data_IF_716677545667
#
_entry.id   IF_716677545667
#
_cell.length_a   1.000
_cell.length_b   1.000
_cell.length_c   1.000
_cell.angle_alpha   90.00
_cell.angle_beta   90.00
_cell.angle_gamma   90.00
#
_symmetry.space_group_name_H-M   'P 1'
#
loop_
_entity.id
_entity.type
_entity.pdbx_description
1 polymer ?
#
# COMPACT_ATOMS: atom_id res chain seq x y z
N UNK A 1 -14.61 9.75 -14.55
CA UNK A 1 -13.30 9.78 -14.84
C UNK A 1 -12.58 10.00 -13.56
N UNK A 2 -11.82 9.09 -12.98
CA UNK A 2 -11.35 9.03 -11.71
C UNK A 2 -9.55 9.02 -11.77
N UNK A 3 -9.28 9.93 -11.81
CA UNK A 3 -8.10 10.68 -12.11
C UNK A 3 -7.53 11.65 -11.33
N UNK A 4 -7.93 11.78 -10.02
CA UNK A 4 -7.34 13.04 -9.22
C UNK A 4 -6.75 11.96 -7.65
N UNK A 5 -5.63 11.38 -8.26
CA UNK A 5 -5.07 11.87 -6.94
C UNK A 5 -3.69 12.06 -7.74
N UNK A 6 -2.89 13.30 -6.85
CA UNK A 6 -2.20 14.58 -7.29
C UNK A 6 -1.08 13.92 -7.44
N UNK A 7 -0.43 12.53 -8.15
CA UNK A 7 0.59 12.15 -8.39
C UNK A 7 1.40 12.46 -9.62
N UNK A 8 2.53 13.61 -9.22
CA UNK A 8 3.47 14.09 -9.60
C UNK A 8 3.22 14.72 -11.07
N UNK A 9 1.68 14.69 -11.35
CA UNK A 9 1.89 15.24 -13.01
C UNK A 9 2.01 16.00 -13.92
N UNK A 10 2.67 16.75 -12.96
CA UNK A 10 3.44 17.61 -13.61
C UNK A 10 4.81 17.16 -14.28
N UNK A 11 5.62 16.23 -13.51
CA UNK A 11 6.64 15.27 -13.66
C UNK A 11 6.03 14.43 -14.77
N UNK A 12 5.04 13.45 -14.52
CA UNK A 12 4.73 12.49 -15.41
C UNK A 12 4.11 12.63 -16.88
N UNK A 13 3.57 13.93 -17.26
CA UNK A 13 3.81 14.44 -18.21
C UNK A 13 4.56 14.75 -19.44
N UNK A 14 5.77 14.45 -19.14
CA UNK A 14 6.85 14.64 -19.88
C UNK A 14 7.55 13.34 -19.74
N UNK A 15 7.20 12.19 -19.23
CA UNK A 15 7.62 10.81 -19.74
C UNK A 15 6.69 10.00 -20.20
N UNK A 16 7.82 9.34 -21.18
CA UNK A 16 7.40 8.92 -22.10
C UNK A 16 6.37 7.37 -21.12
N UNK A 17 5.54 6.81 -21.84
CA UNK A 17 4.96 5.46 -21.07
C UNK A 17 5.90 4.06 -20.37
N UNK A 18 6.55 3.98 -21.51
CA UNK A 18 8.16 2.74 -20.69
C UNK A 18 8.64 3.80 -19.26
N UNK A 19 9.06 4.99 -19.27
CA UNK A 19 9.64 5.56 -18.20
C UNK A 19 8.65 6.14 -17.14
N UNK A 20 6.94 6.00 -17.34
CA UNK A 20 6.48 5.79 -16.31
C UNK A 20 6.18 4.67 -15.66
N UNK A 21 6.24 3.58 -16.78
CA UNK A 21 6.21 2.11 -16.40
C UNK A 21 7.65 1.48 -15.36
N UNK A 22 8.89 2.14 -15.56
CA UNK A 22 10.01 2.18 -15.09
C UNK A 22 9.61 2.45 -13.62
N UNK A 23 9.46 4.18 -13.58
CA UNK A 23 9.69 4.74 -12.10
C UNK A 23 8.23 3.67 -10.96
N UNK A 24 6.89 3.52 -11.86
CA UNK A 24 6.35 3.07 -11.19
C UNK A 24 6.47 1.51 -10.32
N UNK A 25 7.28 0.60 -11.36
CA UNK A 25 7.19 -0.95 -11.13
C UNK A 25 8.90 -0.55 -9.99
N UNK A 26 9.95 0.34 -9.99
CA UNK A 26 10.86 0.47 -9.31
C UNK A 26 10.41 1.04 -8.05
N UNK A 27 9.62 2.32 -8.14
CA UNK A 27 8.96 2.81 -6.93
C UNK A 27 8.04 1.36 -5.96
N UNK A 28 7.40 0.78 -7.06
CA UNK A 28 6.74 -0.07 -5.92
C UNK A 28 7.68 -1.25 -5.57
N UNK A 29 8.24 -1.88 -6.01
CA UNK A 29 9.42 -3.04 -5.51
C UNK A 29 10.26 -2.63 -4.57
N UNK A 30 10.71 -1.00 -4.64
CA UNK A 30 11.84 -0.92 -3.73
C UNK A 30 11.16 0.47 -2.21
N UNK A 31 9.88 0.67 -2.54
CA UNK A 31 9.70 1.47 -1.67
C UNK A 31 7.91 1.19 -1.08
N UNK A 32 7.31 0.58 -2.00
CA UNK A 32 5.91 0.34 -1.56
C UNK A 32 6.00 -1.13 -0.71
N UNK A 33 6.52 -1.85 -1.75
CA UNK A 33 6.61 -3.47 -1.27
C UNK A 33 7.06 -3.66 0.22
N UNK A 34 8.40 -2.62 0.61
CA UNK A 34 9.04 -2.57 1.76
C UNK A 34 8.41 -2.29 2.47
N UNK A 35 7.86 -1.44 2.55
CA UNK A 35 7.13 -0.02 3.51
C UNK A 35 6.02 -1.23 4.06
N UNK A 36 5.07 -2.15 2.80
CA UNK A 36 3.78 -2.26 3.59
C UNK A 36 4.02 -3.81 4.00
N UNK A 37 5.47 -4.70 3.69
CA UNK A 37 5.72 -5.64 4.52
C UNK A 37 6.51 -5.24 6.08
N UNK A 38 6.83 -3.92 6.37
CA UNK A 38 7.55 -3.72 7.48
C UNK A 38 6.53 -3.13 8.55
N UNK A 39 5.37 -2.49 7.74
CA UNK A 39 4.26 -2.10 8.89
C UNK A 39 2.92 -3.67 8.86
N UNK A 40 3.02 -4.57 8.02
CA UNK A 40 2.69 -5.66 8.36
C UNK A 40 3.27 -6.65 9.48
N UNK A 41 4.56 -6.82 9.49
CA UNK A 41 5.58 -7.41 10.59
C UNK A 41 5.33 -6.31 11.73
N UNK A 42 5.82 -5.41 11.88
CA UNK A 42 5.91 -4.35 13.34
C UNK A 42 4.48 -4.25 13.84
N UNK A 43 3.08 -4.05 13.02
CA UNK A 43 2.09 -4.15 13.47
C UNK A 43 1.33 -5.70 14.35
N UNK A 44 2.23 -6.89 13.91
CA UNK A 44 1.62 -7.78 14.08
C UNK A 44 1.44 -8.15 15.20
N UNK A 45 2.63 -8.10 16.22
CA UNK A 45 2.71 -8.17 18.00
C UNK A 45 1.91 -6.99 18.53
N UNK A 46 2.05 -5.95 18.01
CA UNK A 46 0.97 -4.73 18.67
C UNK A 46 -0.33 -5.26 18.77
N UNK A 47 -1.01 -5.66 16.95
CA UNK A 47 -2.24 -6.21 17.02
C UNK A 47 -2.86 -7.25 17.91
N UNK A 48 -1.86 -8.55 18.03
CA UNK A 48 -1.93 -9.72 18.73
C UNK A 48 -2.18 -9.89 20.22
N UNK A 49 -1.38 -8.23 20.79
CA UNK A 49 -1.00 -8.30 22.37
C UNK A 49 -2.94 -8.10 22.59
N UNK A 50 -2.75 -6.71 21.71
CA UNK A 50 -4.35 -5.86 21.86
C UNK A 50 -5.56 -7.15 21.73
N UNK A 51 -5.73 -7.91 20.88
CA UNK A 51 -6.45 -9.24 20.74
C UNK A 51 -6.78 -9.92 22.31
N UNK A 52 -5.54 -10.24 23.02
CA UNK A 52 -5.07 -11.05 23.87
C UNK A 52 -6.12 -10.34 25.01
N UNK A 53 -5.76 -9.45 25.29
CA UNK A 53 -6.77 -8.54 26.29
C UNK A 53 -7.72 -8.11 25.71
N UNK A 54 -8.63 -8.35 24.74
CA UNK A 54 -9.92 -7.89 24.19
C UNK A 54 -9.71 -6.23 24.64
N UNK A 55 -8.87 -5.58 24.15
CA UNK A 55 -8.09 -4.16 24.57
C UNK A 55 -9.53 -3.13 24.23
N UNK A 56 -9.99 -2.10 25.20
CA UNK A 56 -11.35 -1.24 25.56
C UNK A 56 -10.45 0.06 25.65
N UNK A 57 -10.97 0.94 25.12
CA UNK A 57 -10.77 2.24 25.54
C UNK A 57 -11.14 2.84 27.31
N UNK A 58 -10.08 3.17 27.30
CA UNK A 58 -10.36 3.77 29.20
C UNK A 58 -11.12 5.08 29.44
N UNK A 59 -10.79 5.72 28.49
CA UNK A 59 -12.07 6.90 28.33
C UNK A 59 -13.82 6.75 28.53
N UNK A 60 -14.50 7.56 29.41
CA UNK A 60 -15.83 7.70 29.15
C UNK A 60 -16.54 7.75 27.76
N UNK A 61 -17.04 6.77 26.59
CA UNK A 61 -17.67 6.76 25.39
C UNK A 61 -16.08 6.47 24.65
N UNK A 62 -15.00 6.07 25.20
CA UNK A 62 -14.80 5.67 24.17
C UNK A 62 -14.15 4.07 23.66
N UNK A 63 -13.46 3.92 22.75
CA UNK A 63 -14.07 2.78 21.61
C UNK A 63 -14.00 1.45 22.64
N UNK A 64 -15.25 0.72 22.46
CA UNK A 64 -15.27 -0.20 22.99
C UNK A 64 -14.52 -1.54 22.73
N UNK A 65 -13.93 -1.86 21.53
CA UNK A 65 -13.52 -2.93 20.89
C UNK A 65 -11.78 -2.49 19.83
N UNK A 66 -11.18 -1.32 20.86
CA UNK A 66 -9.75 -1.06 20.12
C UNK A 66 -9.21 -2.34 19.72
N UNK A 67 -8.98 -3.17 19.80
CA UNK A 67 -8.08 -4.34 19.52
C UNK A 67 -9.39 -4.32 18.11
N UNK A 68 -9.92 -4.15 17.38
CA UNK A 68 -10.58 -4.56 16.26
C UNK A 68 -10.25 -3.30 15.06
N UNK A 69 -9.88 -1.78 15.36
CA UNK A 69 -9.30 -0.81 15.35
C UNK A 69 -8.24 -0.97 15.02
N UNK A 70 -7.04 -1.60 15.98
CA UNK A 70 -5.86 -2.02 15.79
C UNK A 70 -5.73 -3.03 14.63
N UNK A 71 -6.87 -3.90 14.25
CA UNK A 71 -6.58 -5.10 13.27
C UNK A 71 -6.35 -4.38 11.80
N UNK A 72 -7.13 -2.70 11.64
CA UNK A 72 -6.64 -2.29 10.56
C UNK A 72 -5.72 -1.95 9.97
N UNK A 73 -4.93 -1.55 10.49
CA UNK A 73 -3.33 -1.76 10.67
C UNK A 73 -2.81 -2.98 9.83
N UNK A 74 -2.74 -4.03 9.97
CA UNK A 74 -2.26 -4.82 8.73
C UNK A 74 -3.05 -5.47 8.01
N UNK A 75 -4.51 -4.94 8.24
CA UNK A 75 -5.84 -4.57 7.02
C UNK A 75 -5.26 -3.86 5.75
N UNK A 76 -4.87 -2.80 6.13
CA UNK A 76 -4.37 -1.50 5.10
C UNK A 76 -3.26 -2.30 4.46
N UNK A 77 -2.20 -2.28 5.39
CA UNK A 77 -0.97 -2.91 4.84
C UNK A 77 -0.90 -3.84 3.96
N UNK A 78 -1.76 -5.02 4.00
CA UNK A 78 -2.06 -6.34 2.60
C UNK A 78 -2.67 -5.81 2.12
N UNK A 79 -4.05 -4.84 2.00
CA UNK A 79 -4.53 -4.33 0.93
C UNK A 79 -3.84 -3.28 0.01
N UNK A 80 -2.92 -2.66 0.21
CA UNK A 80 -1.87 -1.60 0.19
C UNK A 80 -1.26 -2.62 -0.94
N UNK A 81 -0.42 -3.89 -0.15
CA UNK A 81 0.34 -4.73 -1.23
C UNK A 81 0.11 -4.95 -1.85
N UNK A 82 -1.43 -5.56 -1.99
CA UNK A 82 -1.72 -6.17 -3.20
C UNK A 82 -2.15 -5.08 -4.42
N UNK A 83 -2.68 -3.86 -3.67
CA UNK A 83 -2.52 -3.28 -4.84
C UNK A 83 -1.24 -2.93 -5.46
N UNK A 84 -0.38 -2.38 -4.99
CA UNK A 84 0.90 -2.10 -5.43
C UNK A 84 1.35 -3.05 -6.03
N UNK A 85 1.02 -4.15 -5.63
CA UNK A 85 1.84 -5.12 -6.25
C UNK A 85 0.97 -5.59 -8.27
N UNK A 86 -0.39 -5.33 -7.74
CA UNK A 86 -1.18 -5.27 -9.23
C UNK A 86 -0.34 -3.94 -10.24
N UNK A 87 -0.09 -2.82 -9.52
CA UNK A 87 0.74 -1.81 -10.39
C UNK A 87 1.82 -2.22 -10.73
N UNK A 88 2.62 -2.82 -10.20
CA UNK A 88 3.70 -2.97 -10.58
C UNK A 88 3.53 -4.26 -11.67
N UNK A 89 3.02 -5.10 -11.54
CA UNK A 89 2.95 -6.13 -12.46
C UNK A 89 2.40 -5.19 -13.77
N UNK A 90 1.25 -4.57 -13.58
CA UNK A 90 0.46 -3.78 -15.00
C UNK A 90 1.91 -3.08 -15.95
N UNK A 91 2.41 -2.55 -14.81
CA UNK A 91 3.68 -1.88 -15.42
C UNK A 91 4.96 -2.11 -16.21
N UNK A 92 5.40 -3.68 -15.35
CA UNK A 92 6.30 -4.59 -15.91
C UNK A 92 5.53 -5.09 -17.50
N UNK A 93 4.83 -5.80 -17.19
CA UNK A 93 4.15 -5.42 -18.39
C UNK A 93 3.70 -4.77 -19.92
N UNK A 94 3.93 -3.59 -19.41
CA UNK A 94 4.35 -2.65 -20.35
C UNK A 94 5.70 -2.40 -20.68
N UNK A 95 6.56 -2.75 -19.96
CA UNK A 95 8.06 -3.10 -19.63
C UNK A 95 8.59 -3.88 -21.17
N UNK A 96 7.79 -5.50 -20.93
CA UNK A 96 8.16 -6.49 -21.29
C UNK A 96 7.08 -6.39 -22.62
N UNK A 97 6.42 -5.78 -22.69
CA UNK A 97 5.42 -5.38 -24.66
C UNK A 97 6.46 -4.57 -24.98
N UNK A 98 7.18 -5.21 -26.24
CA UNK A 98 7.93 -4.55 -27.14
C UNK A 98 6.90 -3.17 -28.63
N UNK A 99 7.65 -2.81 -28.68
CA UNK A 99 6.73 -1.41 -29.61
C UNK A 99 7.19 -2.08 -30.73
N UNK A 100 6.00 -2.67 -31.22
CA UNK A 100 5.80 -3.26 -32.31
C UNK A 100 5.30 -4.80 -33.21
N UNK A 101 3.72 -4.32 -32.45
CA UNK A 101 2.62 -4.75 -33.26
C UNK A 101 1.97 -4.00 -34.27
#
# INVERSE_FOLDING_TARGET
KSGAHVRVDIFYRSFSERGRAWVNSLGGIVFLMPLCAFIGVSSWNYVTESWAILETSPEPGGIPAVFLLKSLLPLMAVNLFLQGLAETLRSALVLVAEPGA
#
